data_IF_092353813381
#
_entry.id   IF_092353813381
#
_cell.length_a   1.000
_cell.length_b   1.000
_cell.length_c   1.000
_cell.angle_alpha   90.00
_cell.angle_beta   90.00
_cell.angle_gamma   90.00
#
_symmetry.space_group_name_H-M   'P 1'
#
loop_
_entity.id
_entity.type
_entity.pdbx_description
1 polymer ?
#
# COMPACT_ATOMS: atom_id res chain seq x y z
N UNK A 1 -25.37 27.92 22.88
CA UNK A 1 -25.23 26.18 21.99
C UNK A 1 -24.42 26.93 21.37
N UNK A 2 -23.31 25.58 21.61
CA UNK A 2 -21.93 25.66 20.60
C UNK A 2 -21.88 24.56 20.43
N UNK A 3 -22.07 24.05 19.16
CA UNK A 3 -21.42 23.04 18.31
C UNK A 3 -19.98 23.03 18.52
N UNK A 4 -19.57 21.93 19.74
CA UNK A 4 -17.93 21.70 19.55
C UNK A 4 -17.74 20.23 18.93
N UNK A 5 -18.07 20.41 18.13
CA UNK A 5 -17.79 19.24 16.90
C UNK A 5 -16.03 19.05 16.83
N UNK A 6 -15.52 18.14 18.25
CA UNK A 6 -14.32 17.79 17.88
C UNK A 6 -13.87 16.97 16.29
N UNK A 7 -12.82 18.46 15.65
CA UNK A 7 -12.31 18.44 15.01
C UNK A 7 -10.96 17.26 14.78
N UNK A 8 -11.82 16.04 15.21
CA UNK A 8 -10.94 14.59 14.65
C UNK A 8 -10.90 14.46 13.23
N UNK A 9 -10.23 14.12 12.42
CA UNK A 9 -9.51 13.16 11.57
C UNK A 9 -10.36 12.00 11.08
N UNK A 10 -10.67 12.13 9.90
CA UNK A 10 -11.19 10.55 9.27
C UNK A 10 -10.05 9.78 9.03
N UNK A 11 -10.46 8.45 10.00
CA UNK A 11 -9.56 7.34 9.86
C UNK A 11 -8.86 7.31 8.54
N UNK A 12 -9.72 6.97 7.32
CA UNK A 12 -9.46 7.33 6.20
C UNK A 12 -8.36 7.94 5.60
N UNK A 13 -8.09 9.53 6.00
CA UNK A 13 -7.10 10.48 5.96
C UNK A 13 -5.81 10.19 6.47
N UNK A 14 -6.27 9.20 8.03
CA UNK A 14 -4.76 8.56 8.27
C UNK A 14 -4.22 7.68 7.71
N UNK A 15 -4.87 6.47 7.02
CA UNK A 15 -4.30 6.01 6.04
C UNK A 15 -3.91 5.84 5.21
N UNK A 16 -4.92 6.94 4.32
CA UNK A 16 -4.18 7.65 2.83
C UNK A 16 -2.75 8.60 3.28
N UNK A 17 -2.58 9.11 4.24
CA UNK A 17 -1.49 10.13 4.61
C UNK A 17 -0.60 9.14 4.71
N UNK A 18 -0.85 8.13 5.61
CA UNK A 18 0.61 7.21 5.96
C UNK A 18 1.19 6.60 4.70
N UNK A 19 0.24 5.68 3.96
CA UNK A 19 0.76 4.99 2.99
C UNK A 19 1.47 5.89 1.88
N UNK A 20 1.00 7.00 1.71
CA UNK A 20 0.94 8.18 0.78
C UNK A 20 2.91 8.69 0.70
N UNK A 21 2.57 9.31 2.01
CA UNK A 21 4.25 9.43 2.74
C UNK A 21 5.29 7.93 2.71
N UNK A 22 4.97 6.76 2.99
CA UNK A 22 5.79 5.48 2.79
C UNK A 22 5.93 5.36 1.45
N UNK A 23 5.29 6.01 0.32
CA UNK A 23 5.15 5.48 -0.86
C UNK A 23 5.98 6.43 -1.88
N UNK A 24 5.89 7.80 -1.49
CA UNK A 24 6.83 8.97 -1.86
C UNK A 24 7.99 8.80 -1.16
N UNK A 25 8.34 8.83 -0.40
CA UNK A 25 9.81 8.83 0.94
C UNK A 25 10.89 7.71 0.92
N UNK A 26 9.83 6.78 0.69
CA UNK A 26 10.96 5.38 0.69
C UNK A 26 10.67 4.15 -0.55
N UNK A 27 9.46 4.31 -0.84
CA UNK A 27 9.39 2.96 -2.09
C UNK A 27 9.42 3.53 -3.37
N UNK A 28 8.82 4.40 -3.82
CA UNK A 28 8.88 5.04 -5.17
C UNK A 28 9.77 5.22 -5.79
N UNK A 29 10.86 6.21 -5.14
CA UNK A 29 12.18 6.02 -5.60
C UNK A 29 13.05 4.82 -5.63
N UNK A 30 13.00 4.03 -4.89
CA UNK A 30 14.17 2.85 -4.83
C UNK A 30 13.05 1.83 -6.42
N UNK A 31 11.86 2.12 -6.44
CA UNK A 31 10.95 0.91 -7.10
C UNK A 31 11.41 1.94 -8.65
N UNK A 32 11.61 3.29 -8.85
CA UNK A 32 12.10 3.48 -10.26
C UNK A 32 12.76 3.01 -11.30
N UNK A 33 12.54 3.13 -12.20
CA UNK A 33 13.63 2.44 -13.60
C UNK A 33 13.65 1.04 -14.00
N UNK A 34 12.53 0.77 -13.88
CA UNK A 34 11.80 -1.46 -14.23
C UNK A 34 12.60 -0.92 -15.47
N UNK A 35 13.37 -1.77 -16.16
CA UNK A 35 13.98 -2.24 -17.17
C UNK A 35 13.32 -3.49 -17.32
N UNK A 36 12.54 -4.85 -18.33
CA UNK A 36 12.51 -5.51 -18.00
C UNK A 36 14.06 -6.46 -17.74
N UNK A 37 15.17 -5.91 -17.80
CA UNK A 37 16.61 -6.38 -17.92
C UNK A 37 17.16 -6.77 -16.67
N UNK A 38 16.30 -5.25 -15.81
CA UNK A 38 16.81 -5.76 -14.12
C UNK A 38 16.00 -7.29 -13.26
N UNK A 39 14.46 -7.77 -14.20
CA UNK A 39 14.09 -8.92 -14.04
C UNK A 39 14.58 -9.88 -14.80
N UNK A 40 15.73 -10.50 -14.20
CA UNK A 40 15.97 -11.68 -14.66
C UNK A 40 14.39 -13.07 -14.69
N UNK A 41 13.61 -12.67 -14.79
CA UNK A 41 12.53 -13.80 -15.08
C UNK A 41 11.33 -12.59 -15.74
N UNK A 42 10.73 -13.08 -16.76
CA UNK A 42 9.51 -12.48 -16.93
C UNK A 42 7.85 -13.17 -16.14
N UNK A 43 7.50 -11.51 -16.04
CA UNK A 43 6.16 -11.99 -15.00
C UNK A 43 5.42 -13.06 -16.17
N UNK A 44 4.38 -14.33 -15.31
CA UNK A 44 3.70 -14.74 -16.09
C UNK A 44 2.51 -14.12 -17.26
N UNK A 45 2.12 -14.43 -18.19
CA UNK A 45 1.20 -13.38 -18.85
C UNK A 45 0.20 -12.46 -18.44
N UNK A 46 0.63 -11.17 -18.44
CA UNK A 46 -0.81 -10.71 -17.27
C UNK A 46 -0.30 -9.92 -15.89
N UNK A 47 0.60 -10.49 -15.65
CA UNK A 47 1.28 -10.13 -14.36
C UNK A 47 1.88 -8.73 -14.37
N UNK A 48 1.06 -7.58 -14.62
CA UNK A 48 1.82 -6.54 -15.05
C UNK A 48 1.78 -5.38 -14.33
N UNK A 49 0.58 -5.73 -13.28
CA UNK A 49 0.67 -4.32 -12.58
C UNK A 49 2.16 -3.73 -12.05
N UNK A 50 2.39 -2.08 -12.58
CA UNK A 50 2.87 -1.77 -12.34
C UNK A 50 3.02 -1.34 -10.95
N UNK A 51 3.91 -1.01 -10.39
CA UNK A 51 4.05 -0.38 -8.87
C UNK A 51 3.30 1.18 -8.41
N UNK A 52 3.01 1.30 -9.29
CA UNK A 52 2.84 2.64 -9.64
C UNK A 52 0.93 2.43 -9.88
N UNK A 53 0.53 1.71 -11.17
CA UNK A 53 -0.37 1.30 -11.49
C UNK A 53 -1.71 0.76 -10.14
N UNK A 54 -0.63 -0.24 -9.47
CA UNK A 54 -1.71 -0.84 -8.61
C UNK A 54 -1.49 0.25 -7.05
N UNK A 55 -0.44 0.84 -6.84
CA UNK A 55 -0.21 2.39 -5.61
C UNK A 55 -1.80 3.19 -6.43
N UNK A 56 -1.96 3.42 -7.37
CA UNK A 56 -2.98 4.55 -7.71
C UNK A 56 -4.39 4.01 -7.62
N UNK A 57 -4.20 2.62 -7.93
CA UNK A 57 -5.85 2.16 -8.08
C UNK A 57 -6.33 2.06 -6.50
N UNK A 58 -5.36 1.68 -5.78
CA UNK A 58 -5.21 1.44 -4.00
C UNK A 58 -5.79 2.65 -3.65
N UNK A 59 -5.01 3.62 -4.17
CA UNK A 59 -5.59 5.00 -3.01
C UNK A 59 -6.56 5.68 -3.58
N UNK A 60 -6.65 5.26 -5.13
CA UNK A 60 -8.21 5.95 -5.75
C UNK A 60 -9.80 4.91 -4.56
N UNK A 61 -9.36 3.80 -4.82
CA UNK A 61 -10.43 2.88 -4.09
C UNK A 61 -10.51 3.47 -2.86
N UNK A 62 -9.81 4.04 -2.15
CA UNK A 62 -9.63 4.25 -0.48
C UNK A 62 -10.41 5.45 -0.47
N UNK A 63 -9.65 6.52 -1.44
CA UNK A 63 -10.66 7.71 -1.54
C UNK A 63 -12.04 7.57 -1.59
N UNK A 64 -12.40 7.09 -2.87
CA UNK A 64 -13.93 6.54 -2.88
C UNK A 64 -14.50 5.90 -1.88
N UNK A 65 -13.91 5.78 -0.42
CA UNK A 65 -14.56 5.08 0.67
C UNK A 65 -15.15 6.58 1.51
N UNK A 66 -15.97 6.14 2.74
CA UNK A 66 -16.37 6.84 3.68
C UNK A 66 -15.59 6.10 4.59
N UNK A 67 -16.16 6.77 6.27
CA UNK A 67 -15.36 5.81 7.53
C UNK A 67 -16.47 5.06 7.65
N UNK A 68 -17.37 5.13 7.30
CA UNK A 68 -18.20 4.28 8.28
C UNK A 68 -18.23 2.23 7.70
N UNK A 69 -17.67 2.24 6.77
CA UNK A 69 -17.16 0.77 6.18
C UNK A 69 -16.53 0.36 7.35
N UNK A 70 -15.49 1.30 7.50
CA UNK A 70 -13.86 0.35 8.45
C UNK A 70 -14.29 0.10 10.14
N UNK A 71 -15.80 -0.26 10.12
CA UNK A 71 -15.63 -0.65 11.85
C UNK A 71 -16.81 -1.90 11.11
N UNK A 72 -17.08 -2.05 10.01
CA UNK A 72 -17.96 -3.59 9.26
C UNK A 72 -17.09 -4.47 9.14
N UNK A 73 -17.23 -5.59 9.49
CA UNK A 73 -17.02 -6.96 8.79
C UNK A 73 -16.82 -7.11 7.38
N UNK A 74 -15.69 -7.50 6.78
CA UNK A 74 -14.82 -7.61 5.45
C UNK A 74 -16.16 -8.59 4.64
N UNK A 75 -16.91 -9.23 6.16
CA UNK A 75 -17.66 -10.41 5.13
C UNK A 75 -16.91 -11.95 3.98
N UNK A 76 -17.72 -12.59 3.83
CA UNK A 76 -17.45 -13.73 2.97
C UNK A 76 -16.24 -13.90 2.25
N UNK A 77 -15.85 -12.41 1.46
CA UNK A 77 -15.36 -12.57 0.15
C UNK A 77 -13.56 -12.27 0.44
N UNK A 78 -13.79 -11.69 2.46
CA UNK A 78 -12.21 -11.60 2.99
C UNK A 78 -11.92 -12.99 3.41
N UNK A 79 -12.34 -14.14 3.12
CA UNK A 79 -11.47 -15.47 3.56
C UNK A 79 -11.09 -15.56 4.96
N UNK A 80 -9.92 -15.76 5.50
CA UNK A 80 -9.48 -15.33 6.12
C UNK A 80 -9.99 -14.52 7.18
N UNK A 81 -10.03 -13.42 6.76
CA UNK A 81 -10.17 -11.73 7.34
C UNK A 81 -11.86 -11.75 7.18
N UNK A 82 -12.73 -12.88 6.63
CA UNK A 82 -14.53 -12.48 6.80
C UNK A 82 -14.85 -11.51 8.04
N UNK A 83 -14.55 -12.08 9.51
CA UNK A 83 -14.86 -11.27 10.31
C UNK A 83 -14.38 -10.32 11.37
N UNK A 84 -12.77 -9.86 10.47
CA UNK A 84 -12.07 -8.35 10.61
C UNK A 84 -13.03 -7.55 10.49
N UNK A 85 -12.42 -5.92 10.61
CA UNK A 85 -13.16 -5.64 10.19
C UNK A 85 -12.03 -4.96 9.05
N UNK A 86 -13.14 -4.22 8.22
CA UNK A 86 -12.52 -3.22 6.77
C UNK A 86 -11.37 -2.16 7.67
N UNK A 87 -11.04 -1.78 8.31
CA UNK A 87 -10.23 -0.89 8.80
C UNK A 87 -9.31 -1.56 9.52
N UNK A 88 -9.32 -3.02 10.10
CA UNK A 88 -8.28 -3.73 10.33
C UNK A 88 -7.27 -4.45 9.14
N UNK A 89 -8.32 -5.21 8.02
CA UNK A 89 -7.61 -5.67 6.41
C UNK A 89 -6.96 -4.66 6.07
N UNK A 90 -7.42 -2.80 6.05
CA UNK A 90 -6.62 -1.94 5.57
C UNK A 90 -5.24 -1.77 6.13
N UNK A 91 -5.32 -1.73 7.51
CA UNK A 91 -3.89 -1.59 8.21
C UNK A 91 -2.87 -2.52 8.40
N UNK A 92 -3.53 -3.81 7.74
CA UNK A 92 -2.95 -4.97 7.78
C UNK A 92 -2.20 -4.86 5.87
N UNK A 93 -2.95 -4.52 5.22
CA UNK A 93 -2.23 -4.66 4.07
C UNK A 93 -1.23 -3.87 3.95
N UNK A 94 -1.63 -2.42 4.66
CA UNK A 94 -0.75 -1.21 4.61
C UNK A 94 0.62 -1.78 5.15
N UNK A 95 0.59 -2.80 6.62
CA UNK A 95 1.98 -2.96 6.79
C UNK A 95 2.75 -3.96 6.07
N UNK A 96 2.14 -4.75 5.44
CA UNK A 96 2.45 -5.96 4.87
C UNK A 96 3.39 -5.27 3.19
N UNK A 97 2.37 -3.97 2.82
CA UNK A 97 3.59 -3.46 1.43
C UNK A 97 4.23 -2.63 2.20
N UNK A 98 4.72 -1.96 3.60
CA UNK A 98 5.56 -1.10 3.67
C UNK A 98 6.52 -2.48 4.06
N UNK A 99 6.64 -3.43 4.95
CA UNK A 99 7.36 -4.06 4.89
C UNK A 99 8.02 -5.05 3.94
N UNK A 100 7.21 -5.82 2.74
CA UNK A 100 7.90 -6.33 1.85
C UNK A 100 8.26 -5.54 0.69
N UNK A 101 7.90 -4.46 0.61
CA UNK A 101 8.78 -3.30 -0.02
C UNK A 101 9.57 -2.71 0.71
N UNK A 102 10.53 -2.76 1.79
CA UNK A 102 11.09 -2.61 2.22
C UNK A 102 12.63 -3.44 1.83
N UNK A 103 11.66 -4.79 2.12
CA UNK A 103 12.52 -6.09 1.82
C UNK A 103 13.26 -6.13 0.29
N UNK A 104 11.99 -6.30 -0.29
CA UNK A 104 12.21 -5.82 -2.15
C UNK A 104 13.18 -4.07 -2.29
N UNK A 105 13.15 -3.34 -1.68
CA UNK A 105 14.20 -2.04 -1.99
C UNK A 105 15.44 -2.45 -1.40
N UNK A 106 15.55 -3.10 -0.78
CA UNK A 106 17.06 -3.83 0.14
C UNK A 106 17.90 -4.29 -0.74
N UNK A 107 16.88 -5.61 -1.16
CA UNK A 107 17.87 -6.46 -2.50
C UNK A 107 17.57 -5.98 -3.49
N UNK A 108 17.35 -4.82 -4.26
CA UNK A 108 17.40 -4.07 -5.30
C UNK A 108 18.89 -3.13 -5.09
N UNK A 109 18.72 -2.01 -3.99
CA UNK A 109 19.89 -1.52 -3.66
C UNK A 109 21.48 -2.11 -3.14
N UNK A 110 20.96 -3.71 -2.82
CA UNK A 110 22.12 -4.32 -2.49
C UNK A 110 22.93 -5.27 -3.68
N UNK A 111 21.62 -5.40 -4.77
CA UNK A 111 22.17 -5.89 -6.23
C UNK A 111 22.80 -4.57 -7.22
N UNK A 112 22.29 -3.94 -6.82
CA UNK A 112 22.42 -2.80 -7.81
C UNK A 112 23.76 -2.15 -7.04
N UNK A 113 24.66 -2.28 -6.01
CA UNK A 113 25.82 -2.22 -5.07
C UNK A 113 26.53 -3.58 -5.33
N UNK A 114 26.59 -4.50 -6.02
CA UNK A 114 26.96 -5.85 -5.80
C UNK A 114 28.61 -5.81 -5.98
N UNK A 115 28.83 -4.71 -6.85
CA UNK A 115 30.44 -4.41 -7.18
C UNK A 115 31.20 -3.57 -6.92
N UNK A 116 30.93 -3.08 -5.35
CA UNK A 116 31.26 -1.87 -4.53
C UNK A 116 31.14 -2.54 -3.31
N UNK A 117 30.39 -3.68 -2.62
CA UNK A 117 30.33 -4.55 -1.61
C UNK A 117 31.99 -5.18 -1.33
#
# INVERSE_FOLDING_TARGET
MGDSASTGRAMLDVFIEHLEWHWTHQLRPRLNGRTDEEYLWQPAAGAHAHPDEAYAAWIDALRSLDDAPLARPVGRTGGPWAQHSLGTLIAHIHREIIHHGAEVTLLRDLRAHRATL
#
